data_IF_112284008188
#
_entry.id   IF_112284008188
#
_cell.length_a   1.000
_cell.length_b   1.000
_cell.length_c   1.000
_cell.angle_alpha   90.00
_cell.angle_beta   90.00
_cell.angle_gamma   90.00
#
_symmetry.space_group_name_H-M   'P 1'
#
loop_
_entity.id
_entity.type
_entity.pdbx_description
1 polymer ?
#
# COMPACT_ATOMS: atom_id res chain seq x y z
N UNK A 1 14.85 34.79 10.07
CA UNK A 1 14.38 33.77 9.11
C UNK A 1 13.99 32.35 9.77
N UNK A 2 14.80 32.10 10.85
CA UNK A 2 14.59 30.86 12.16
C UNK A 2 14.01 30.46 12.35
N UNK A 3 12.94 31.12 13.08
CA UNK A 3 12.07 30.74 13.83
C UNK A 3 10.42 30.48 13.03
N UNK A 4 10.16 30.99 12.10
CA UNK A 4 9.08 30.83 11.47
C UNK A 4 9.55 29.82 10.43
N UNK A 5 10.28 29.52 10.30
CA UNK A 5 10.91 28.10 9.29
C UNK A 5 10.82 27.14 10.23
N UNK A 6 11.61 26.79 11.56
CA UNK A 6 11.27 26.15 12.65
C UNK A 6 10.20 25.62 12.33
N UNK A 7 8.76 27.01 12.96
CA UNK A 7 7.42 26.54 13.56
C UNK A 7 7.05 25.45 12.21
N UNK A 8 6.95 25.97 11.13
CA UNK A 8 6.70 25.25 9.81
C UNK A 8 7.08 23.73 9.77
N UNK A 9 8.04 23.32 10.32
CA UNK A 9 8.61 21.77 10.10
C UNK A 9 8.28 21.35 11.30
N UNK A 10 8.22 22.33 12.41
CA UNK A 10 7.50 21.35 13.63
C UNK A 10 6.20 21.33 13.52
N UNK A 11 5.05 21.86 12.58
CA UNK A 11 4.19 21.70 12.43
C UNK A 11 3.64 20.01 11.21
N UNK A 12 4.78 20.19 10.66
CA UNK A 12 5.23 18.67 9.62
C UNK A 12 5.58 17.59 10.18
N UNK A 13 6.42 17.54 11.23
CA UNK A 13 6.60 17.17 12.26
C UNK A 13 5.47 16.61 12.50
N UNK A 14 4.55 17.41 13.58
CA UNK A 14 3.76 17.13 14.66
C UNK A 14 2.51 16.21 13.71
N UNK A 15 2.74 16.58 12.05
CA UNK A 15 1.77 15.60 11.07
C UNK A 15 1.96 15.01 10.75
N UNK A 16 3.28 14.59 11.21
CA UNK A 16 3.71 13.29 10.17
C UNK A 16 3.62 12.42 11.97
N UNK A 17 3.80 13.06 12.67
CA UNK A 17 3.64 12.19 14.07
C UNK A 17 2.08 11.66 14.07
N UNK A 18 1.01 12.53 13.90
CA UNK A 18 0.00 12.32 14.22
C UNK A 18 -1.18 11.64 13.08
N UNK A 19 -0.71 11.91 12.18
CA UNK A 19 -0.54 11.06 10.64
C UNK A 19 -0.31 9.87 9.70
N UNK A 20 1.50 9.46 10.89
CA UNK A 20 1.81 9.07 9.87
C UNK A 20 1.88 7.46 10.63
N UNK A 21 2.03 6.35 9.72
CA UNK A 21 2.32 5.28 9.95
C UNK A 21 3.15 4.43 11.20
N UNK A 22 3.94 5.85 11.42
CA UNK A 22 5.29 5.83 11.99
C UNK A 22 5.85 6.98 13.13
N UNK A 23 4.78 7.40 14.05
CA UNK A 23 4.90 8.39 14.97
C UNK A 23 6.82 8.18 15.57
N UNK A 24 7.26 7.36 15.88
CA UNK A 24 8.76 7.37 16.65
C UNK A 24 9.43 8.06 15.39
N UNK A 25 9.86 7.61 13.79
CA UNK A 25 10.11 8.27 13.22
C UNK A 25 10.15 9.66 13.11
N UNK A 26 8.94 10.60 13.21
CA UNK A 26 8.64 11.97 13.21
C UNK A 26 9.77 12.37 14.31
N UNK A 27 9.55 11.60 15.63
CA UNK A 27 10.44 11.93 16.84
C UNK A 27 11.60 12.74 16.60
N UNK A 28 12.08 12.51 16.07
CA UNK A 28 13.59 12.98 15.41
C UNK A 28 13.59 14.22 14.58
N UNK A 29 13.20 14.92 13.54
CA UNK A 29 12.68 15.87 12.55
C UNK A 29 11.77 16.78 14.09
N UNK A 30 11.36 16.36 14.78
CA UNK A 30 10.39 16.89 15.71
C UNK A 30 11.52 17.83 16.58
N UNK A 31 12.20 17.32 17.44
CA UNK A 31 13.45 16.91 18.46
C UNK A 31 14.02 18.02 17.36
N UNK A 32 15.12 17.78 16.05
CA UNK A 32 15.93 18.47 15.43
C UNK A 32 15.54 20.31 15.72
N UNK A 33 13.65 20.25 14.81
CA UNK A 33 12.96 21.38 14.81
C UNK A 33 13.12 22.16 15.92
N UNK A 34 12.76 21.35 17.15
CA UNK A 34 12.51 22.00 18.82
C UNK A 34 13.45 22.89 19.34
N UNK A 35 14.90 21.91 19.30
CA UNK A 35 16.11 22.14 19.78
C UNK A 35 16.67 23.39 19.26
N UNK A 36 16.35 23.59 17.61
CA UNK A 36 17.03 24.41 16.97
C UNK A 36 16.31 25.98 17.12
N UNK A 37 14.21 25.76 17.17
CA UNK A 37 14.11 26.52 17.99
C UNK A 37 14.55 27.27 19.02
N UNK A 38 14.94 26.50 19.95
CA UNK A 38 15.91 26.75 21.15
C UNK A 38 17.17 27.23 21.48
N UNK A 39 17.57 26.74 20.84
CA UNK A 39 18.96 27.47 20.63
C UNK A 39 19.78 28.19 19.67
N UNK A 40 18.88 28.51 18.70
CA UNK A 40 19.16 29.02 17.12
C UNK A 40 20.56 29.29 17.22
N UNK A 41 21.42 28.55 17.58
CA UNK A 41 22.37 27.93 16.60
C UNK A 41 22.72 27.73 15.61
N UNK A 42 23.51 28.12 14.36
CA UNK A 42 23.56 27.65 13.16
C UNK A 42 24.65 27.52 12.57
N UNK A 43 25.19 26.47 11.80
CA UNK A 43 26.89 26.52 11.20
C UNK A 43 27.01 26.43 10.25
N UNK A 44 28.10 27.31 10.16
CA UNK A 44 28.45 27.36 8.24
C UNK A 44 29.38 26.32 7.81
N UNK A 45 28.49 25.49 6.86
CA UNK A 45 28.87 24.56 5.50
C UNK A 45 29.46 25.05 4.79
N UNK A 46 30.56 24.48 4.14
CA UNK A 46 30.74 24.47 2.45
C UNK A 46 29.36 23.85 1.90
N UNK A 47 29.74 24.26 0.56
CA UNK A 47 28.74 24.08 -0.70
C UNK A 47 29.11 22.42 -0.91
N UNK A 48 29.88 22.19 -0.63
CA UNK A 48 29.80 19.99 -1.04
C UNK A 48 29.86 19.90 0.47
N UNK A 49 30.16 20.55 1.32
CA UNK A 49 29.77 19.43 2.65
C UNK A 49 28.69 19.48 3.13
N UNK A 50 27.57 20.98 2.60
CA UNK A 50 26.15 20.59 2.99
C UNK A 50 25.71 19.24 1.78
N UNK A 51 26.18 19.56 0.38
CA UNK A 51 25.38 18.49 -0.17
C UNK A 51 25.80 16.37 0.03
N UNK A 52 26.97 16.51 0.72
CA UNK A 52 27.46 15.24 1.17
C UNK A 52 26.77 15.11 2.19
N UNK A 53 26.38 16.29 3.01
CA UNK A 53 25.42 15.78 4.79
C UNK A 53 24.29 15.26 4.19
N UNK A 54 23.68 16.15 2.79
CA UNK A 54 21.92 15.84 2.77
C UNK A 54 21.94 14.81 2.05
N UNK A 55 22.84 14.04 1.31
CA UNK A 55 22.74 13.10 0.64
C UNK A 55 22.93 11.70 1.52
N UNK A 56 24.26 11.76 2.57
CA UNK A 56 24.67 10.88 3.68
C UNK A 56 22.92 10.59 4.44
N UNK A 57 22.77 11.55 4.83
CA UNK A 57 21.26 11.50 5.33
C UNK A 57 20.19 11.50 5.27
N UNK A 58 20.07 11.39 3.41
CA UNK A 58 18.84 10.73 2.74
C UNK A 58 19.00 9.78 2.60
N UNK A 59 20.26 8.82 2.00
CA UNK A 59 20.74 7.87 1.83
C UNK A 59 20.29 6.99 3.46
N UNK A 60 20.97 7.09 4.17
CA UNK A 60 20.55 6.94 5.77
C UNK A 60 19.44 6.58 5.87
N UNK A 61 18.61 7.39 6.14
CA UNK A 61 16.62 7.28 6.18
C UNK A 61 16.73 6.37 5.44
N UNK A 62 16.83 6.00 4.09
CA UNK A 62 16.31 5.28 3.25
C UNK A 62 16.74 3.55 3.69
N UNK A 63 18.27 3.71 4.09
CA UNK A 63 18.29 2.51 4.49
C UNK A 63 17.56 1.80 6.04
N UNK A 64 17.57 3.17 6.34
CA UNK A 64 17.01 3.02 8.11
C UNK A 64 15.41 1.83 7.51
N UNK A 65 14.95 3.18 6.61
CA UNK A 65 13.39 2.80 6.46
C UNK A 65 13.06 1.22 5.59
N UNK A 66 14.38 1.20 4.92
CA UNK A 66 13.80 -0.25 4.37
C UNK A 66 14.48 -1.53 4.96
N UNK A 67 15.46 -1.13 6.11
CA UNK A 67 15.96 -2.63 7.12
C UNK A 67 15.79 -2.78 8.18
N UNK A 68 15.06 -1.53 8.93
CA UNK A 68 14.58 -1.58 10.43
C UNK A 68 13.28 -1.92 10.01
N UNK A 69 12.17 -2.79 10.54
CA UNK A 69 11.12 -3.31 11.00
C UNK A 69 10.57 -2.38 11.69
N UNK A 70 10.26 -1.17 11.94
CA UNK A 70 9.79 0.06 12.42
C UNK A 70 8.36 -0.02 12.40
N UNK A 71 8.04 -0.40 10.99
CA UNK A 71 6.71 -0.23 10.64
C UNK A 71 6.08 -1.29 11.42
N UNK A 72 5.12 -0.90 12.17
CA UNK A 72 4.11 -1.78 12.39
C UNK A 72 2.91 -2.20 11.64
N UNK A 73 2.60 -3.84 11.61
CA UNK A 73 1.45 -3.38 10.38
C UNK A 73 0.85 -2.78 10.24
N UNK A 74 0.47 -2.43 8.61
CA UNK A 74 -0.39 -1.56 9.09
C UNK A 74 -1.88 -1.47 8.97
N UNK A 75 -2.39 -0.62 9.92
CA UNK A 75 -3.49 -0.79 10.73
C UNK A 75 -4.66 -0.05 9.37
N UNK A 76 -5.21 -0.61 8.73
CA UNK A 76 -6.44 -0.17 7.20
C UNK A 76 -5.68 -0.45 5.92
N UNK A 77 -7.35 -0.09 5.48
CA UNK A 77 -7.47 -0.70 3.79
C UNK A 77 -6.07 -0.61 2.26
N UNK A 78 -5.42 0.17 2.82
CA UNK A 78 -4.33 0.08 2.25
C UNK A 78 -3.09 0.88 2.24
N UNK A 79 -1.66 0.32 3.00
CA UNK A 79 -0.38 1.28 3.19
C UNK A 79 -0.11 1.76 2.46
N UNK A 80 0.55 3.57 2.35
CA UNK A 80 1.39 3.88 1.46
C UNK A 80 2.39 2.87 1.86
N UNK A 81 3.04 2.87 0.28
CA UNK A 81 4.03 1.21 0.51
C UNK A 81 5.14 2.10 1.45
N UNK A 82 5.94 1.53 1.88
CA UNK A 82 7.03 1.54 2.27
C UNK A 82 7.82 2.28 2.12
N UNK A 83 8.47 2.07 0.90
CA UNK A 83 8.99 3.25 -0.10
C UNK A 83 8.71 4.40 0.10
N UNK A 84 7.61 5.06 -0.48
CA UNK A 84 7.46 6.34 -0.09
C UNK A 84 7.15 7.07 1.08
N UNK A 85 6.37 6.20 2.29
CA UNK A 85 6.73 6.77 3.74
C UNK A 85 8.23 6.93 4.01
N UNK A 86 9.47 6.23 3.43
CA UNK A 86 10.29 6.07 3.72
C UNK A 86 10.79 7.09 3.00
N UNK A 87 10.77 7.48 1.92
CA UNK A 87 11.18 9.27 0.85
C UNK A 87 10.29 10.15 1.31
N UNK A 88 9.20 10.07 1.63
CA UNK A 88 8.69 10.97 2.68
C UNK A 88 9.21 11.63 3.75
N UNK A 89 9.81 10.56 4.44
CA UNK A 89 10.40 10.78 5.55
C UNK A 89 12.00 11.26 5.26
N UNK A 90 12.77 10.85 4.60
CA UNK A 90 14.03 11.26 4.04
C UNK A 90 14.19 12.92 3.81
N UNK A 91 13.22 13.10 3.32
CA UNK A 91 12.61 14.63 2.95
C UNK A 91 12.27 15.54 3.76
N UNK A 92 11.59 15.15 5.20
CA UNK A 92 11.18 15.76 6.25
C UNK A 92 12.40 16.13 6.97
N UNK A 93 13.48 14.94 7.39
CA UNK A 93 14.73 14.99 7.62
C UNK A 93 15.58 16.07 7.67
N UNK A 94 15.89 15.77 6.16
CA UNK A 94 16.82 16.74 5.13
C UNK A 94 16.08 18.33 5.36
N UNK A 95 14.70 18.68 4.93
CA UNK A 95 14.09 19.81 5.53
C UNK A 95 14.45 20.28 7.08
N UNK A 96 14.41 19.54 7.90
CA UNK A 96 14.83 20.07 9.31
C UNK A 96 16.08 19.76 9.68
N UNK A 97 17.21 19.30 8.97
CA UNK A 97 18.64 19.67 8.77
C UNK A 97 18.89 21.00 8.14
N UNK A 98 18.26 21.06 7.35
CA UNK A 98 18.64 22.57 6.47
C UNK A 98 18.35 24.10 7.51
N UNK A 99 17.36 23.80 8.48
CA UNK A 99 17.38 24.87 9.57
C UNK A 99 18.80 24.88 10.39
N UNK A 100 19.52 24.17 10.29
CA UNK A 100 20.66 24.83 11.17
C UNK A 100 21.91 24.98 10.21
N UNK A 101 21.66 25.23 9.22
CA UNK A 101 22.49 25.86 8.22
C UNK A 101 22.75 27.34 7.87
N UNK A 102 23.08 28.19 7.93
CA UNK A 102 23.22 29.23 7.81
C UNK A 102 22.97 29.97 6.83
N UNK A 103 23.34 29.44 5.62
CA UNK A 103 22.87 30.25 4.13
C UNK A 103 22.53 28.29 3.58
N UNK A 104 21.19 27.50 3.44
CA UNK A 104 21.27 26.63 3.06
C UNK A 104 21.51 27.04 1.33
N UNK A 105 21.80 26.25 0.53
CA UNK A 105 21.81 26.40 -0.83
C UNK A 105 20.47 26.26 -1.58
N UNK A 106 19.75 27.08 -2.32
CA UNK A 106 18.57 27.11 -2.56
C UNK A 106 17.40 27.64 -1.37
N UNK A 107 18.22 28.31 -0.44
CA UNK A 107 17.41 28.83 0.82
C UNK A 107 16.64 28.60 0.68
N UNK A 108 15.58 29.04 1.78
CA UNK A 108 13.91 29.06 2.93
C UNK A 108 13.54 28.33 1.48
N UNK A 109 12.91 28.54 -0.29
CA UNK A 109 12.18 27.55 -0.71
C UNK A 109 12.72 26.55 -1.12
N UNK A 110 13.82 25.70 -1.05
CA UNK A 110 14.08 24.58 -1.44
C UNK A 110 13.47 23.73 -0.16
N UNK A 111 14.20 24.45 0.80
CA UNK A 111 13.45 23.82 2.27
C UNK A 111 12.07 23.59 2.59
N UNK A 112 11.06 24.31 2.07
CA UNK A 112 9.91 24.63 2.06
C UNK A 112 9.32 23.33 0.82
N UNK A 113 9.48 23.29 -0.53
CA UNK A 113 9.66 22.50 -1.22
C UNK A 113 9.93 21.59 -0.65
N UNK A 114 10.94 20.66 0.19
CA UNK A 114 11.25 19.29 0.44
C UNK A 114 10.00 19.11 1.54
N UNK A 115 9.76 19.84 2.16
CA UNK A 115 8.60 19.73 3.70
C UNK A 115 6.91 19.87 2.52
N UNK A 116 7.05 20.42 1.49
CA UNK A 116 5.86 20.48 0.89
C UNK A 116 5.59 18.93 0.16
N UNK A 117 7.07 18.23 -0.53
CA UNK A 117 7.23 17.17 -1.06
C UNK A 117 6.66 15.82 -0.25
N UNK A 118 7.47 16.30 0.91
CA UNK A 118 6.90 15.20 2.53
C UNK A 118 5.44 15.10 2.51
N UNK A 119 5.02 16.19 3.20
CA UNK A 119 3.71 16.21 2.75
C UNK A 119 2.66 15.73 2.35
N UNK A 120 2.99 15.73 0.78
CA UNK A 120 2.25 15.38 -0.31
C UNK A 120 2.17 14.24 -0.60
N UNK A 121 3.43 13.60 0.07
CA UNK A 121 3.34 11.62 0.28
C UNK A 121 2.63 11.52 1.61
N UNK A 122 2.80 11.96 2.60
CA UNK A 122 1.97 11.85 4.12
C UNK A 122 0.39 11.84 3.84
N UNK A 123 0.00 12.77 2.37
CA UNK A 123 -1.57 12.94 2.63
C UNK A 123 -2.21 11.97 1.81
N UNK A 124 -1.89 10.83 1.24
CA UNK A 124 -2.44 9.87 0.22
C UNK A 124 -3.45 9.16 0.42
N UNK A 125 -4.07 8.80 2.21
CA UNK A 125 -4.96 8.41 2.41
C UNK A 125 -5.83 8.21 3.79
N UNK A 126 -5.74 9.11 4.60
CA UNK A 126 -6.19 9.07 6.23
C UNK A 126 -6.22 9.85 6.90
N UNK A 127 -6.53 11.38 6.31
CA UNK A 127 -5.91 12.51 7.05
C UNK A 127 -7.15 13.36 7.68
N UNK A 128 -8.23 12.99 7.33
CA UNK A 128 -9.42 13.36 7.87
C UNK A 128 -9.57 15.13 7.64
N UNK A 129 -10.14 15.65 8.71
CA UNK A 129 -10.03 17.26 8.37
C UNK A 129 -8.58 18.21 9.20
N UNK A 130 -7.47 17.14 9.73
CA UNK A 130 -6.30 17.71 10.45
C UNK A 130 -5.65 17.66 9.38
N UNK A 131 -5.67 17.07 8.13
CA UNK A 131 -5.02 17.46 6.91
C UNK A 131 -4.44 18.53 6.05
N UNK A 132 -5.71 19.05 5.61
CA UNK A 132 -6.08 20.25 5.30
C UNK A 132 -5.64 21.07 6.29
N UNK A 133 -6.08 21.16 7.54
CA UNK A 133 -5.64 22.08 8.40
C UNK A 133 -3.94 22.08 8.16
N UNK A 134 -3.42 21.27 8.62
CA UNK A 134 -2.11 21.19 8.84
C UNK A 134 -1.44 22.04 7.44
N UNK A 135 -2.06 21.26 6.48
CA UNK A 135 -1.21 21.99 5.08
C UNK A 135 -1.57 23.33 4.95
N UNK A 136 -2.74 23.83 5.39
CA UNK A 136 -2.79 25.41 5.63
C UNK A 136 -1.72 26.10 6.61
N UNK A 137 -1.93 25.51 7.63
CA UNK A 137 -1.00 26.02 9.05
C UNK A 137 0.70 25.84 7.95
N UNK A 138 1.09 25.29 7.56
CA UNK A 138 2.09 25.12 7.31
C UNK A 138 2.70 26.22 5.82
N UNK A 139 1.34 25.86 4.52
CA UNK A 139 1.83 27.20 4.35
C UNK A 139 1.31 28.83 4.44
N UNK A 140 0.86 28.60 5.57
CA UNK A 140 0.76 29.95 6.12
C UNK A 140 2.30 30.50 7.07
N UNK A 141 2.85 29.32 7.45
CA UNK A 141 4.08 29.25 8.21
C UNK A 141 5.32 29.53 7.49
N UNK A 142 4.89 28.80 6.17
CA UNK A 142 5.94 29.50 5.36
C UNK A 142 5.89 30.38 4.37
N UNK A 143 4.93 31.14 4.16
CA UNK A 143 4.51 32.34 3.77
C UNK A 143 4.99 33.58 4.72
N UNK A 144 5.02 33.13 6.13
CA UNK A 144 5.79 33.80 7.54
C UNK A 144 7.39 33.68 7.27
N UNK A 145 7.73 32.70 6.89
CA UNK A 145 9.33 32.51 7.08
C UNK A 145 9.73 33.36 5.83
N UNK A 146 9.22 33.00 4.78
CA UNK A 146 9.66 33.99 3.37
C UNK A 146 9.48 35.14 3.57
N UNK A 147 8.79 35.70 4.27
CA UNK A 147 8.53 37.08 4.41
C UNK A 147 9.55 37.89 4.97
N UNK A 148 10.29 36.97 6.33
CA UNK A 148 10.88 37.31 7.14
C UNK A 148 12.28 36.96 7.54
N UNK A 149 12.74 36.19 5.74
CA UNK A 149 13.75 36.82 4.86
C UNK A 149 13.93 37.41 4.41
N UNK A 150 13.05 38.45 4.05
CA UNK A 150 13.35 39.43 2.58
C UNK A 150 12.99 40.79 3.48
N UNK A 151 14.42 41.30 3.56
CA UNK A 151 14.41 42.48 4.41
C UNK A 151 14.17 43.66 3.75
N UNK A 152 13.74 44.20 2.35
CA UNK A 152 12.54 44.41 1.06
C UNK A 152 11.63 44.88 2.31
N UNK A 153 11.03 43.94 2.38
CA UNK A 153 9.01 43.45 2.48
C UNK A 153 9.09 44.83 4.08
N UNK A 154 7.70 45.83 3.43
CA UNK A 154 7.16 46.52 4.36
C UNK A 154 6.82 45.80 5.82
N UNK A 155 6.45 46.50 6.72
CA UNK A 155 5.63 45.62 7.86
C UNK A 155 4.41 45.30 7.43
N UNK A 156 3.63 44.49 7.95
CA UNK A 156 2.37 44.29 8.02
C UNK A 156 1.43 45.48 8.50
N UNK A 157 1.95 45.90 9.39
CA UNK A 157 0.65 47.14 9.54
C UNK A 157 1.22 48.27 9.16
N UNK A 158 1.81 48.32 7.75
CA UNK A 158 2.31 49.76 6.85
C UNK A 158 1.49 49.23 5.68
N UNK A 159 1.08 47.81 5.43
CA UNK A 159 0.87 47.72 4.10
C UNK A 159 -0.83 48.15 3.87
N UNK A 160 -0.70 48.81 2.41
CA UNK A 160 -2.15 49.74 2.39
C UNK A 160 -3.18 49.08 2.40
N UNK A 161 -4.47 48.82 1.56
CA UNK A 161 -5.44 48.21 1.46
C UNK A 161 -5.43 47.35 0.51
N UNK A 162 -4.37 48.08 -0.60
CA UNK A 162 -4.29 47.69 -2.22
C UNK A 162 -3.38 45.98 -1.89
N UNK A 163 -2.26 46.28 -0.82
CA UNK A 163 -1.55 45.40 -0.65
C UNK A 163 -2.00 43.64 0.18
N UNK A 164 -3.00 44.43 1.19
CA UNK A 164 -3.93 43.37 1.87
C UNK A 164 -4.69 42.57 0.65
N UNK A 165 -5.41 43.18 -0.36
CA UNK A 165 -5.94 42.76 -1.36
C UNK A 165 -5.32 41.65 -2.42
N UNK A 166 -3.95 41.96 -2.25
CA UNK A 166 -3.15 41.29 -3.13
C UNK A 166 -2.67 40.26 -2.23
N UNK A 167 -2.64 40.49 -0.87
CA UNK A 167 -2.30 39.06 -0.33
C UNK A 167 -3.46 38.06 -0.10
N UNK A 168 -4.53 38.68 0.05
CA UNK A 168 -6.02 38.22 0.12
C UNK A 168 -5.72 37.21 -1.37
N UNK A 169 -5.91 37.17 -2.35
CA UNK A 169 -6.29 36.96 -3.56
C UNK A 169 -4.46 35.80 -3.75
N UNK A 170 -3.49 35.98 -3.69
CA UNK A 170 -2.55 35.03 -3.52
C UNK A 170 -2.98 34.10 -2.65
N UNK A 171 -3.51 34.46 -1.33
CA UNK A 171 -4.09 33.18 -0.21
C UNK A 171 -4.68 32.05 -0.99
N UNK A 172 -6.17 32.86 -1.55
CA UNK A 172 -7.18 32.40 -2.09
C UNK A 172 -6.96 31.40 -3.39
N UNK A 173 -6.01 32.19 -4.44
CA UNK A 173 -5.29 31.11 -5.54
C UNK A 173 -4.39 29.96 -4.78
N UNK A 174 -3.56 30.33 -3.39
CA UNK A 174 -2.59 28.81 -3.03
C UNK A 174 -3.61 28.09 -2.27
N UNK A 175 -4.87 28.30 -1.61
CA UNK A 175 -6.04 27.46 -1.16
C UNK A 175 -6.53 26.64 -2.57
N UNK A 176 -7.02 27.46 -3.70
CA UNK A 176 -7.87 27.32 -4.80
C UNK A 176 -6.62 26.23 -5.25
N UNK A 177 -5.75 26.10 -5.56
CA UNK A 177 -4.11 25.67 -5.98
C UNK A 177 -4.27 24.14 -5.64
N UNK A 178 -4.13 24.18 -3.74
CA UNK A 178 -4.28 23.30 -2.89
C UNK A 178 -5.04 22.27 -2.89
N UNK A 179 -6.48 22.77 -2.98
CA UNK A 179 -7.98 21.89 -3.02
C UNK A 179 -8.01 21.08 -4.45
N UNK A 180 -7.76 22.11 -5.40
CA UNK A 180 -7.62 21.73 -6.82
C UNK A 180 -6.53 20.47 -6.57
N UNK A 181 -5.35 20.47 -6.42
CA UNK A 181 -4.25 19.50 -5.73
C UNK A 181 -5.12 18.10 -4.98
N UNK A 182 -5.64 18.62 -4.44
CA UNK A 182 -5.98 17.14 -3.08
C UNK A 182 -7.24 16.72 -4.09
N UNK A 183 -7.77 17.08 -4.82
CA UNK A 183 -8.93 16.82 -5.69
C UNK A 183 -8.33 15.86 -6.83
N UNK A 184 -7.54 16.63 -7.52
CA UNK A 184 -6.63 16.03 -8.38
C UNK A 184 -5.56 15.03 -9.00
N UNK A 185 -4.63 14.95 -7.61
CA UNK A 185 -3.48 14.15 -6.97
C UNK A 185 -4.08 12.74 -7.43
N UNK A 186 -4.67 12.47 -6.12
CA UNK A 186 -5.32 10.70 -5.86
C UNK A 186 -5.62 10.36 -7.36
N UNK A 187 -6.57 10.63 -8.21
CA UNK A 187 -6.89 9.89 -9.45
C UNK A 187 -5.58 10.33 -10.31
N UNK A 188 -4.98 10.85 -10.55
CA UNK A 188 -3.57 11.08 -11.15
C UNK A 188 -2.37 10.34 -10.52
N UNK A 189 -2.35 10.06 -9.21
CA UNK A 189 -1.25 9.14 -8.62
C UNK A 189 -1.82 7.91 -9.14
N UNK A 190 -3.20 7.40 -8.99
CA UNK A 190 -3.82 5.87 -9.05
C UNK A 190 -3.36 5.53 -10.78
N UNK A 191 -3.48 6.82 -11.86
CA UNK A 191 -3.47 6.24 -12.94
C UNK A 191 -1.81 6.44 -13.57
N UNK A 192 -0.86 7.04 -12.83
CA UNK A 192 0.70 6.99 -12.55
C UNK A 192 1.13 5.71 -11.78
N UNK A 193 0.22 4.92 -11.05
CA UNK A 193 1.16 3.96 -10.44
C UNK A 193 0.19 2.70 -11.69
N UNK A 194 -0.61 2.80 -11.78
CA UNK A 194 -1.58 2.00 -12.74
C UNK A 194 -0.61 2.18 -14.36
N UNK A 195 -0.01 2.99 -14.76
CA UNK A 195 0.42 2.99 -15.96
C UNK A 195 1.90 2.15 -15.85
N UNK A 196 2.76 2.61 -14.80
CA UNK A 196 4.18 2.56 -14.17
C UNK A 196 3.92 0.67 -13.94
N UNK A 197 2.94 0.36 -13.26
CA UNK A 197 2.74 -1.47 -12.93
C UNK A 197 2.22 -1.85 -14.37
N UNK A 198 1.79 -1.30 -14.96
CA UNK A 198 1.89 -2.35 -16.59
C UNK A 198 2.51 -2.22 -17.21
N UNK A 199 3.84 -1.88 -17.08
CA UNK A 199 5.33 -1.63 -17.49
C UNK A 199 5.97 -2.26 -17.13
N UNK A 200 6.00 -2.62 -15.83
CA UNK A 200 6.80 -3.59 -14.89
C UNK A 200 6.81 -4.92 -15.58
N UNK A 201 8.28 -5.64 -15.89
CA UNK A 201 7.70 -7.04 -16.38
C UNK A 201 6.97 -8.02 -15.50
N UNK A 202 5.52 -8.77 -16.11
CA UNK A 202 4.83 -9.73 -15.99
C UNK A 202 5.90 -10.99 -15.17
N UNK A 203 5.71 -10.58 -14.23
CA UNK A 203 6.13 -12.22 -13.00
C UNK A 203 5.25 -12.90 -13.73
N UNK A 204 5.90 -14.65 -14.22
CA UNK A 204 5.21 -15.88 -14.03
C UNK A 204 4.90 -16.25 -12.86
N UNK A 205 4.02 -16.02 -12.30
CA UNK A 205 3.67 -16.70 -11.20
C UNK A 205 2.81 -15.68 -10.56
N UNK A 206 1.86 -16.25 -9.33
CA UNK A 206 0.60 -15.36 -8.35
C UNK A 206 1.39 -14.51 -7.88
N UNK A 207 0.84 -13.30 -7.57
CA UNK A 207 1.73 -12.04 -6.28
C UNK A 207 0.66 -11.82 -5.39
N UNK A 208 0.48 -10.65 -4.45
CA UNK A 208 -0.34 -10.43 -3.94
C UNK A 208 -1.44 -9.52 -4.32
N UNK A 209 -1.86 -9.60 -5.85
CA UNK A 209 -2.49 -9.00 -6.59
C UNK A 209 -2.63 -9.62 -7.82
N UNK A 210 -4.04 -9.55 -8.67
CA UNK A 210 -4.09 -10.26 -10.13
C UNK A 210 -5.05 -9.17 -10.46
N UNK A 211 -4.38 -8.58 -11.52
CA UNK A 211 -5.33 -7.53 -13.32
C UNK A 211 -6.08 -8.89 -13.15
N UNK A 212 -7.31 -8.72 -13.93
CA UNK A 212 -7.86 -9.38 -14.70
C UNK A 212 -7.39 -9.12 -15.90
N UNK A 213 -7.07 -9.96 -16.64
CA UNK A 213 -6.76 -10.25 -17.80
C UNK A 213 -5.26 -9.82 -18.39
N UNK A 214 -4.40 -10.26 -16.60
CA UNK A 214 -2.91 -9.94 -16.77
C UNK A 214 -2.12 -11.29 -16.76
N UNK A 215 -3.51 -12.74 -17.09
CA UNK A 215 -2.62 -14.23 -16.80
C UNK A 215 -1.92 -14.83 -18.18
N UNK A 216 -1.99 -14.14 -19.04
CA UNK A 216 -1.30 -14.64 -20.10
C UNK A 216 -0.14 -14.91 -20.50
N UNK A 217 0.44 -13.96 -19.67
CA UNK A 217 2.45 -14.26 -19.20
C UNK A 217 2.65 -15.64 -18.12
N UNK A 218 1.26 -15.87 -17.17
CA UNK A 218 1.42 -17.20 -16.84
C UNK A 218 1.38 -17.86 -17.20
N UNK A 219 -0.08 -17.83 -18.28
CA UNK A 219 -0.55 -19.52 -18.99
C UNK A 219 0.64 -19.73 -19.94
N UNK A 220 1.44 -18.90 -20.51
CA UNK A 220 2.37 -19.16 -21.61
C UNK A 220 3.58 -19.43 -21.28
N UNK A 221 4.07 -19.93 -20.06
CA UNK A 221 5.02 -20.31 -19.50
C UNK A 221 4.91 -21.95 -19.04
N UNK A 222 5.84 -22.60 -19.26
CA UNK A 222 6.22 -23.78 -19.47
C UNK A 222 7.31 -24.21 -18.41
N UNK A 223 7.56 -22.60 -17.04
CA UNK A 223 8.14 -23.19 -16.13
C UNK A 223 7.47 -23.78 -15.39
N UNK A 224 7.69 -24.99 -14.76
CA UNK A 224 7.90 -26.00 -13.30
C UNK A 224 7.73 -24.96 -12.30
N UNK A 225 6.67 -25.10 -11.64
CA UNK A 225 6.80 -24.88 -10.40
C UNK A 225 6.83 -25.63 -8.88
N UNK A 226 6.14 -27.05 -9.05
CA UNK A 226 5.98 -28.07 -8.39
C UNK A 226 5.59 -29.18 -9.20
N UNK A 227 5.58 -30.36 -7.98
CA UNK A 227 5.64 -31.72 -8.70
C UNK A 227 4.43 -31.92 -7.59
N UNK A 228 3.04 -32.86 -7.95
CA UNK A 228 2.23 -33.28 -7.68
C UNK A 228 2.02 -34.96 -7.40
N UNK A 229 2.13 -35.90 -6.23
CA UNK A 229 2.46 -36.67 -5.77
C UNK A 229 0.99 -37.92 -5.50
N UNK A 230 0.49 -38.55 -5.91
CA UNK A 230 -0.16 -39.65 -4.61
C UNK A 230 -1.74 -39.63 -5.26
N UNK A 231 -2.66 -39.07 -4.28
CA UNK A 231 -3.93 -39.04 -5.04
C UNK A 231 -4.74 -37.66 -5.30
N UNK A 232 -5.05 -38.27 -6.36
CA UNK A 232 -5.77 -36.95 -7.35
C UNK A 232 -6.43 -35.75 -7.25
N UNK A 233 -5.96 -35.24 -7.25
CA UNK A 233 -6.69 -33.23 -6.86
C UNK A 233 -7.08 -32.73 -8.34
N UNK A 234 -8.33 -32.15 -8.45
CA UNK A 234 -8.72 -31.15 -9.20
C UNK A 234 -8.17 -29.45 -9.04
N UNK A 235 -8.11 -29.68 -7.79
CA UNK A 235 -7.75 -28.20 -7.25
C UNK A 235 -6.48 -27.85 -6.36
N UNK A 236 -5.79 -27.08 -6.81
CA UNK A 236 -4.92 -26.48 -5.64
C UNK A 236 -4.56 -24.66 -4.96
N UNK A 237 -5.64 -24.60 -3.89
CA UNK A 237 -5.75 -23.39 -3.90
C UNK A 237 -4.61 -22.32 -3.20
N UNK A 238 -4.23 -21.54 -3.71
CA UNK A 238 -2.56 -21.16 -3.35
C UNK A 238 -2.88 -19.44 -2.96
N UNK A 239 -3.84 -19.07 -3.07
CA UNK A 239 -3.95 -17.78 -2.78
C UNK A 239 -5.39 -17.47 -2.71
N UNK A 240 -6.10 -16.66 -1.75
CA UNK A 240 -7.11 -15.82 -1.81
C UNK A 240 -7.50 -14.12 -1.91
N UNK A 241 -7.89 -13.98 -3.06
CA UNK A 241 -8.12 -12.61 -3.38
C UNK A 241 -9.81 -11.59 -2.72
N UNK A 242 -9.62 -10.99 -1.81
CA UNK A 242 -10.81 -10.49 -1.59
C UNK A 242 -11.28 -8.99 -1.40
N UNK A 243 -10.09 -8.18 -2.13
CA UNK A 243 -10.29 -6.84 -2.02
C UNK A 243 -10.55 -6.61 -3.78
N UNK A 244 -11.53 -5.72 -4.20
CA UNK A 244 -11.65 -5.32 -5.69
C UNK A 244 -11.36 -3.78 -5.62
N UNK A 245 -9.86 -3.47 -6.51
CA UNK A 245 -10.11 -1.77 -6.96
C UNK A 245 -9.64 -2.26 -7.91
N UNK A 246 -10.31 -1.14 -8.97
CA UNK A 246 -9.84 -0.84 -10.42
C UNK A 246 -9.56 -2.11 -11.27
N UNK A 247 -10.22 -2.81 -11.54
CA UNK A 247 -9.29 -4.05 -12.44
C UNK A 247 -8.34 -5.18 -11.69
N UNK A 248 -8.02 -4.70 -10.91
CA UNK A 248 -7.49 -5.75 -9.99
C UNK A 248 -7.97 -6.50 -8.50
N UNK A 249 -7.54 -7.46 -8.21
CA UNK A 249 -8.01 -7.94 -6.78
C UNK A 249 -6.60 -8.16 -6.20
N UNK A 250 -7.14 -7.70 -5.26
CA UNK A 250 -5.90 -7.59 -4.05
C UNK A 250 -6.02 -8.83 -2.87
N UNK A 251 -4.99 -9.27 -2.01
CA UNK A 251 -5.14 -9.84 -1.27
C UNK A 251 -5.05 -9.26 -0.13
N UNK A 252 -5.65 -9.04 0.84
CA UNK A 252 -5.45 -8.87 2.47
C UNK A 252 -5.08 -10.02 2.97
N UNK A 253 -3.80 -9.23 4.25
CA UNK A 253 -3.50 -11.01 5.22
C UNK A 253 -2.84 -9.78 5.82
N UNK A 254 -3.55 -9.70 7.30
CA UNK A 254 -2.40 -8.51 8.39
C UNK A 254 -2.36 -9.30 9.33
N UNK A 255 -2.23 -10.91 9.65
CA UNK A 255 -2.02 -11.77 10.41
C UNK A 255 -1.51 -13.29 10.24
N UNK A 256 -0.12 -13.69 10.18
CA UNK A 256 0.24 -14.79 9.97
C UNK A 256 1.03 -15.61 11.16
N UNK A 257 0.36 -16.62 11.56
CA UNK A 257 1.01 -17.96 12.63
C UNK A 257 1.19 -18.94 12.50
N UNK A 258 2.29 -18.94 12.64
CA UNK A 258 3.58 -20.11 12.85
C UNK A 258 2.90 -21.12 13.41
N UNK A 259 2.39 -22.49 13.04
CA UNK A 259 1.96 -23.29 13.43
C UNK A 259 2.74 -24.54 13.22
N UNK A 260 2.98 -25.36 14.27
CA UNK A 260 3.45 -26.52 14.13
C UNK A 260 2.95 -27.25 13.46
N UNK A 261 3.40 -28.43 12.88
CA UNK A 261 2.90 -29.54 11.98
C UNK A 261 3.56 -30.99 11.75
N UNK A 262 2.93 -31.50 12.00
CA UNK A 262 3.59 -33.35 11.82
C UNK A 262 4.87 -33.04 10.59
N UNK A 263 5.84 -33.53 10.42
CA UNK A 263 7.30 -33.66 9.66
C UNK A 263 6.34 -34.25 8.69
N UNK A 264 5.44 -35.52 8.35
CA UNK A 264 5.59 -36.45 7.37
C UNK A 264 4.10 -36.55 7.95
N UNK A 265 3.54 -37.41 6.76
CA UNK A 265 2.34 -38.38 6.78
C UNK A 265 2.26 -39.44 6.84
N UNK A 266 1.68 -40.83 7.34
CA UNK A 266 1.70 -41.81 6.58
C UNK A 266 1.71 -42.22 5.50
N UNK A 267 2.04 -42.96 4.39
CA UNK A 267 1.99 -42.97 3.03
C UNK A 267 0.59 -43.96 3.46
N UNK A 268 -0.69 -43.63 2.94
CA UNK A 268 -2.28 -43.74 3.02
C UNK A 268 -2.86 -43.47 1.59
N UNK A 269 -3.86 -44.64 1.27
CA UNK A 269 -4.62 -43.67 0.21
C UNK A 269 -5.31 -42.63 0.72
N UNK A 270 -5.64 -41.42 -0.18
CA UNK A 270 -5.74 -40.61 0.29
C UNK A 270 -4.30 -39.27 0.62
N UNK A 271 -3.26 -39.74 0.67
CA UNK A 271 -2.21 -38.64 0.90
C UNK A 271 -1.70 -38.01 -0.78
N UNK A 272 -1.83 -36.43 -0.55
CA UNK A 272 -1.01 -35.75 -2.02
C UNK A 272 0.14 -35.87 -1.59
N UNK A 273 1.14 -36.26 -2.17
CA UNK A 273 2.51 -35.27 -2.01
C UNK A 273 2.32 -34.19 -2.87
N UNK A 274 3.13 -32.51 -2.19
CA UNK A 274 3.34 -32.08 -3.37
C UNK A 274 5.06 -31.31 -2.87
N UNK A 275 6.21 -31.45 -4.12
CA UNK A 275 6.73 -31.31 -3.93
C UNK A 275 7.35 -29.99 -4.51
N UNK A 276 7.69 -28.53 -3.96
CA UNK A 276 8.45 -27.61 -4.45
C UNK A 276 9.54 -27.52 -5.48
N UNK A 277 9.31 -27.01 -6.31
CA UNK A 277 10.60 -27.39 -7.44
C UNK A 277 11.34 -25.95 -7.68
N UNK A 278 10.36 -25.02 -6.82
CA UNK A 278 10.68 -23.35 -6.95
C UNK A 278 10.30 -22.58 -6.17
N UNK A 279 11.31 -21.90 -4.74
CA UNK A 279 10.59 -21.44 -3.91
C UNK A 279 9.53 -19.86 -4.27
N UNK A 280 8.50 -19.91 -3.62
CA UNK A 280 7.19 -19.45 -3.76
C UNK A 280 7.06 -18.99 -2.58
N UNK A 281 6.67 -17.16 -2.56
CA UNK A 281 6.12 -16.82 -1.01
C UNK A 281 4.74 -17.47 -0.38
N UNK A 282 4.16 -19.19 -1.05
CA UNK A 282 3.08 -19.92 -0.78
C UNK A 282 3.27 -20.97 -1.10
N UNK A 283 2.66 -22.11 -0.17
CA UNK A 283 2.34 -23.54 -0.70
C UNK A 283 0.76 -23.35 -0.96
N UNK A 284 1.04 -24.60 -2.34
CA UNK A 284 -0.31 -25.12 -2.88
C UNK A 284 -1.21 -25.57 -2.37
N UNK A 285 -2.58 -25.75 -1.67
CA UNK A 285 -3.45 -26.97 -1.52
C UNK A 285 -4.28 -27.62 -2.07
N UNK A 286 -4.70 -28.90 -2.29
CA UNK A 286 -6.22 -29.23 -2.23
C UNK A 286 -6.95 -28.40 -1.42
N UNK A 287 -8.31 -28.10 -1.61
CA UNK A 287 -9.71 -28.04 -1.72
C UNK A 287 -9.99 -28.65 -0.28
N UNK A 288 -9.70 -30.25 -0.42
CA UNK A 288 -10.34 -31.09 0.32
C UNK A 288 -9.65 -31.49 1.99
N UNK A 289 -8.57 -30.30 1.92
CA UNK A 289 -7.29 -30.64 3.00
C UNK A 289 -8.16 -30.68 4.19
N UNK A 290 -7.30 -32.19 4.58
CA UNK A 290 -8.18 -32.29 6.13
C UNK A 290 -6.71 -32.38 7.27
N UNK A 291 -5.71 -32.13 6.32
CA UNK A 291 -4.30 -33.11 7.32
C UNK A 291 -3.53 -32.80 6.60
N UNK A 292 -2.48 -31.39 6.99
CA UNK A 292 -1.29 -30.88 6.75
C UNK A 292 0.07 -31.70 7.58
N UNK A 293 0.84 -31.94 6.57
CA UNK A 293 2.65 -32.30 7.08
C UNK A 293 3.18 -31.45 6.31
N UNK A 294 4.63 -31.04 7.01
CA UNK A 294 5.28 -30.39 6.01
C UNK A 294 6.92 -30.68 6.88
N UNK A 295 8.14 -31.05 5.30
CA UNK A 295 9.07 -31.16 5.80
C UNK A 295 9.74 -30.85 6.69
N UNK A 296 9.82 -29.33 7.11
CA UNK A 296 10.22 -28.60 8.38
C UNK A 296 9.51 -29.30 9.50
N UNK A 297 8.46 -29.43 9.81
CA UNK A 297 7.35 -29.29 10.81
C UNK A 297 7.08 -28.03 10.74
N UNK A 298 6.75 -26.90 10.38
CA UNK A 298 6.43 -25.19 10.89
C UNK A 298 5.94 -25.23 9.53
N UNK A 299 4.84 -24.54 9.84
CA UNK A 299 4.51 -23.76 8.32
C UNK A 299 3.73 -22.10 8.89
N UNK A 300 3.15 -21.23 7.76
CA UNK A 300 2.78 -19.89 8.54
C UNK A 300 1.43 -20.22 7.49
N UNK A 301 0.77 -19.69 8.37
CA UNK A 301 -1.04 -19.69 8.46
C UNK A 301 -1.68 -18.46 8.09
N UNK A 302 -2.33 -18.25 7.28
CA UNK A 302 -3.04 -16.55 6.93
C UNK A 302 -4.37 -16.53 7.50
N UNK A 303 -5.44 -15.74 7.76
CA UNK A 303 -6.70 -15.52 7.74
C UNK A 303 -7.76 -16.26 6.71
N UNK A 304 -7.04 -16.18 5.91
CA UNK A 304 -7.34 -16.53 4.61
C UNK A 304 -7.83 -18.01 4.03
N UNK A 305 -6.92 -18.68 4.86
CA UNK A 305 -6.66 -20.60 4.95
C UNK A 305 -5.45 -20.55 3.77
N UNK A 306 -4.47 -19.80 3.83
CA UNK A 306 -3.17 -19.89 2.88
C UNK A 306 -2.01 -20.39 3.66
N UNK A 307 -1.40 -21.29 3.18
CA UNK A 307 -0.36 -21.77 3.65
C UNK A 307 1.12 -20.92 3.32
N UNK A 308 1.71 -20.81 4.51
CA UNK A 308 3.38 -20.02 3.66
C UNK A 308 4.81 -20.42 4.36
N UNK A 309 5.77 -20.35 3.73
CA UNK A 309 6.48 -20.79 4.69
C UNK A 309 7.36 -20.12 5.66
N UNK A 310 7.80 -20.63 6.48
CA UNK A 310 8.24 -20.25 7.42
C UNK A 310 9.52 -19.01 6.54
N UNK A 311 10.35 -18.12 7.39
CA UNK A 311 11.33 -16.98 6.47
C UNK A 311 12.21 -18.17 7.39
N UNK A 312 13.07 -18.38 6.01
CA UNK A 312 14.58 -18.98 6.22
C UNK A 312 14.54 -20.22 6.38
N UNK A 313 13.18 -21.18 6.45
CA UNK A 313 12.95 -22.19 6.62
C UNK A 313 12.11 -22.94 5.63
N UNK A 314 12.03 -22.78 4.42
CA UNK A 314 11.03 -23.10 3.64
C UNK A 314 11.01 -24.80 3.16
N UNK A 315 9.51 -25.64 3.55
CA UNK A 315 9.18 -26.51 2.87
C UNK A 315 9.23 -27.24 2.03
N UNK A 316 10.40 -27.64 1.43
CA UNK A 316 10.66 -28.35 0.43
C UNK A 316 9.86 -29.18 -0.52
N UNK A 317 8.80 -30.37 0.62
CA UNK A 317 7.72 -31.32 0.27
C UNK A 317 6.69 -30.45 1.34
N UNK A 318 5.53 -31.04 1.36
CA UNK A 318 4.21 -31.05 1.82
C UNK A 318 3.89 -32.50 1.65
N UNK A 319 2.74 -32.62 2.48
CA UNK A 319 2.05 -34.34 2.60
C UNK A 319 0.33 -32.91 2.92
N UNK A 320 -0.87 -33.79 2.00
CA UNK A 320 -1.61 -33.68 2.09
C UNK A 320 -2.69 -34.82 2.30
N UNK A 321 -3.60 -35.33 3.46
CA UNK A 321 -4.41 -36.19 3.22
C UNK A 321 -5.80 -35.38 3.04
N UNK A 322 -6.48 -36.00 1.75
CA UNK A 322 -8.12 -35.85 1.35
C UNK A 322 -8.68 -36.92 1.86
N UNK A 323 -9.16 -37.63 3.17
CA UNK A 323 -9.99 -38.37 3.30
C UNK A 323 -11.22 -38.01 2.71
N UNK A 324 -12.20 -39.12 2.12
CA UNK A 324 -13.46 -39.02 1.58
C UNK A 324 -14.91 -38.71 2.68
N UNK A 325 -13.91 -38.78 4.04
CA UNK A 325 -14.84 -38.88 4.76
C UNK A 325 -14.96 -37.17 5.44
N UNK A 326 -16.13 -36.66 5.78
CA UNK A 326 -16.23 -34.87 6.34
C UNK A 326 -15.52 -35.36 7.66
N UNK A 327 -14.72 -34.79 8.06
CA UNK A 327 -14.36 -34.52 9.04
C UNK A 327 -15.57 -34.27 10.16
N UNK A 328 -15.72 -34.85 11.35
CA UNK A 328 -16.79 -34.27 12.40
C UNK A 328 -16.94 -32.91 12.43
N UNK A 329 -16.52 -32.32 12.50
CA UNK A 329 -16.10 -30.89 12.32
C UNK A 329 -14.73 -30.50 11.72
N UNK A 330 -15.66 -29.55 10.39
CA UNK A 330 -14.44 -28.88 9.92
C UNK A 330 -13.61 -28.41 10.65
N UNK A 331 -12.33 -28.58 10.61
CA UNK A 331 -11.29 -27.98 11.30
C UNK A 331 -10.18 -26.89 10.44
N UNK A 332 -11.19 -26.58 9.75
CA UNK A 332 -10.55 -25.11 9.36
C UNK A 332 -11.32 -24.17 9.51
N UNK A 333 -10.82 -23.66 10.88
CA UNK A 333 -11.03 -22.59 11.29
C UNK A 333 -10.17 -21.49 10.33
N UNK A 334 -10.98 -21.43 8.93
CA UNK A 334 -10.92 -20.01 8.36
C UNK A 334 -11.60 -19.42 9.62
N UNK A 335 -11.21 -18.67 10.44
CA UNK A 335 -12.05 -17.73 11.14
C UNK A 335 -13.08 -16.98 10.53
N UNK A 336 -14.14 -16.97 10.80
CA UNK A 336 -15.14 -16.24 9.88
C UNK A 336 -15.04 -15.20 9.27
N UNK A 337 -14.54 -15.67 8.01
CA UNK A 337 -14.04 -14.18 7.37
C UNK A 337 -14.91 -13.01 7.61
N UNK A 338 -14.11 -11.97 7.38
CA UNK A 338 -15.16 -10.99 8.19
C UNK A 338 -16.21 -10.88 6.97
N UNK A 339 -17.39 -10.90 6.67
CA UNK A 339 -18.42 -10.76 5.71
C UNK A 339 -18.59 -9.64 5.32
N UNK A 340 -17.95 -8.33 5.89
CA UNK A 340 -18.22 -7.17 5.58
C UNK A 340 -17.00 -7.41 4.41
N UNK A 341 -16.05 -7.99 4.31
CA UNK A 341 -14.41 -8.06 3.31
C UNK A 341 -15.07 -8.82 1.99
N UNK A 342 -16.08 -9.54 2.11
CA UNK A 342 -16.42 -10.32 1.01
C UNK A 342 -17.13 -9.66 -0.10
N UNK A 343 -17.92 -8.67 0.52
CA UNK A 343 -18.93 -7.59 0.12
C UNK A 343 -18.82 -6.28 -0.33
N UNK A 344 -17.64 -5.54 -0.52
CA UNK A 344 -16.92 -4.72 -0.31
C UNK A 344 -16.20 -4.27 -1.90
N UNK A 345 -17.64 -3.71 -2.66
CA UNK A 345 -17.25 -3.22 -4.37
C UNK A 345 -17.42 -1.99 -4.13
N UNK A 346 -16.02 -1.31 -4.87
CA UNK A 346 -16.30 0.45 -5.24
C UNK A 346 -17.44 0.50 -5.54
N UNK A 347 -18.19 2.09 -5.39
CA UNK A 347 -19.44 1.77 -5.34
C UNK A 347 -19.92 2.33 -6.51
N UNK A 348 -19.18 2.40 -7.20
CA UNK A 348 -19.30 2.69 -9.17
C UNK A 348 -19.56 1.38 -9.58
N UNK A 349 -19.57 0.45 -8.96
CA UNK A 349 -19.59 -1.00 -9.65
C UNK A 349 -20.61 -1.58 -9.09
N UNK A 350 -21.17 -1.54 -7.93
CA UNK A 350 -22.12 -2.13 -7.02
C UNK A 350 -23.50 -2.47 -7.66
N UNK A 351 -24.00 -0.69 -7.94
CA UNK A 351 -25.53 -0.93 -8.82
C UNK A 351 -25.52 -1.59 -10.21
N UNK A 352 -24.42 -1.67 -10.88
CA UNK A 352 -24.38 -2.29 -12.09
C UNK A 352 -23.92 -3.50 -11.96
N UNK A 353 -23.59 -4.18 -11.06
CA UNK A 353 -23.19 -5.37 -11.00
C UNK A 353 -24.25 -6.12 -10.16
N UNK A 354 -25.21 -5.19 -9.46
CA UNK A 354 -26.58 -5.83 -8.67
C UNK A 354 -27.51 -5.74 -9.82
N UNK A 355 -27.76 -4.78 -10.91
CA UNK A 355 -28.84 -4.84 -11.88
C UNK A 355 -28.25 -6.56 -12.63
N UNK A 356 -26.96 -6.67 -13.36
CA UNK A 356 -26.60 -7.73 -14.10
C UNK A 356 -26.96 -9.57 -13.13
N UNK A 357 -26.60 -9.45 -11.66
CA UNK A 357 -27.07 -10.15 -10.89
C UNK A 357 -28.62 -10.56 -11.13
N UNK A 358 -29.14 -9.86 -10.87
CA UNK A 358 -30.98 -9.94 -10.55
C UNK A 358 -30.99 -10.27 -12.11
N UNK A 359 -31.02 -9.48 -12.71
CA UNK A 359 -30.92 -10.08 -14.35
C UNK A 359 -30.96 -12.15 -15.01
N UNK A 360 -29.47 -12.22 -14.17
CA UNK A 360 -29.23 -13.61 -14.58
C UNK A 360 -29.65 -14.45 -14.03
N UNK A 361 -30.24 -14.13 -12.80
CA UNK A 361 -30.66 -14.96 -11.27
C UNK A 361 -32.46 -14.85 -11.26
N UNK A 362 -33.54 -13.92 -12.24
CA UNK A 362 -34.31 -13.95 -12.15
C UNK A 362 -35.49 -14.97 -12.04
N UNK A 363 -36.27 -14.94 -10.94
CA UNK A 363 -36.86 -16.40 -10.63
C UNK A 363 -36.17 -17.36 -9.83
N UNK A 364 -35.14 -16.61 -9.51
CA UNK A 364 -34.26 -18.31 -8.82
C UNK A 364 -34.39 -17.76 -7.43
N UNK A 365 -35.19 -18.33 -6.29
CA UNK A 365 -34.95 -18.12 -4.77
C UNK A 365 -33.57 -18.11 -4.03
N UNK A 366 -33.36 -19.70 -4.37
CA UNK A 366 -31.90 -19.93 -3.54
C UNK A 366 -31.11 -19.54 -3.75
N UNK A 367 -29.76 -19.25 -3.13
CA UNK A 367 -28.18 -19.11 -3.27
C UNK A 367 -27.61 -20.07 -4.06
N UNK A 368 -27.83 -21.48 -4.00
CA UNK A 368 -26.84 -22.05 -4.86
C UNK A 368 -27.48 -22.03 -6.52
N UNK A 369 -29.22 -22.08 -5.96
CA UNK A 369 -29.41 -21.77 -7.92
C UNK A 369 -29.47 -20.49 -8.62
N UNK A 370 -28.82 -19.38 -7.40
CA UNK A 370 -28.56 -18.55 -8.27
C UNK A 370 -26.95 -18.54 -8.77
N UNK A 371 -25.94 -19.09 -7.93
CA UNK A 371 -24.96 -19.52 -8.32
C UNK A 371 -24.51 -20.17 -9.70
N UNK A 372 -25.77 -21.38 -9.79
CA UNK A 372 -25.61 -22.49 -10.83
C UNK A 372 -26.29 -21.44 -11.96
N UNK A 373 -27.02 -20.52 -12.13
CA UNK A 373 -27.49 -19.68 -12.90
C UNK A 373 -26.85 -18.45 -13.42
N UNK A 374 -26.26 -17.81 -12.44
CA UNK A 374 -24.87 -17.28 -13.15
C UNK A 374 -23.69 -17.80 -13.86
N UNK A 375 -23.00 -19.10 -13.26
CA UNK A 375 -22.15 -20.36 -13.99
C UNK A 375 -23.01 -20.55 -15.53
N UNK A 376 -24.16 -20.74 -15.85
CA UNK A 376 -24.79 -21.16 -16.61
C UNK A 376 -24.59 -19.91 -17.93
N UNK A 377 -24.68 -18.60 -17.77
CA UNK A 377 -25.50 -17.58 -17.95
C UNK A 377 -23.64 -17.52 -18.80
N UNK A 378 -22.48 -17.63 -17.82
CA UNK A 378 -20.99 -16.89 -18.17
C UNK A 378 -20.57 -18.14 -19.07
N UNK A 379 -21.40 -19.53 -19.30
CA UNK A 379 -20.70 -20.77 -20.13
C UNK A 379 -21.37 -20.43 -21.72
N UNK A 380 -22.73 -19.68 -21.33
CA UNK A 380 -23.43 -19.44 -22.60
C UNK A 380 -23.29 -18.47 -23.57
N UNK A 381 -22.88 -17.54 -22.78
CA UNK A 381 -22.92 -16.34 -23.56
C UNK A 381 -21.19 -15.88 -23.90
N UNK A 382 -20.22 -16.35 -22.76
CA UNK A 382 -18.83 -15.87 -23.16
C UNK A 382 -17.98 -17.04 -23.67
N UNK A 383 -16.77 -16.71 -24.41
CA UNK A 383 -15.55 -18.00 -25.02
C UNK A 383 -14.71 -17.22 -24.12
N UNK A 384 -14.03 -18.42 -23.66
CA UNK A 384 -12.26 -18.21 -23.12
C UNK A 384 -11.72 -18.13 -24.18
N UNK A 385 -10.68 -16.86 -23.68
CA UNK A 385 -9.55 -16.42 -24.62
C UNK A 385 -8.17 -16.17 -23.81
N UNK A 386 -7.43 -16.49 -24.04
CA UNK A 386 -5.72 -15.71 -23.68
C UNK A 386 -5.72 -14.35 -24.29
N UNK A 387 -6.27 -14.30 -25.34
CA UNK A 387 -6.19 -12.70 -26.48
C UNK A 387 -7.65 -12.60 -26.77
N UNK A 388 -7.48 -10.96 -25.61
CA UNK A 388 -8.78 -10.05 -26.60
C UNK A 388 -8.54 -8.79 -26.23
N UNK A 389 -9.07 -8.01 -27.10
CA UNK A 389 -9.54 -6.42 -26.50
C UNK A 389 -9.97 -6.19 -25.51
N UNK A 390 -9.79 -4.95 -25.16
CA UNK A 390 -10.63 -4.89 -23.79
C UNK A 390 -10.71 -3.05 -23.57
N UNK A 391 -11.86 -2.33 -23.45
CA UNK A 391 -12.18 -1.02 -23.85
C UNK A 391 -11.33 -0.19 -22.76
N UNK A 392 -10.78 0.55 -22.91
CA UNK A 392 -9.80 1.27 -21.86
C UNK A 392 -10.53 2.33 -20.45
N UNK A 393 -11.82 2.29 -21.00
CA UNK A 393 -12.77 3.35 -20.54
C UNK A 393 -13.91 2.18 -19.17
N UNK A 394 -14.10 1.09 -19.38
CA UNK A 394 -14.90 0.15 -18.61
C UNK A 394 -14.46 -0.59 -17.60
N UNK A 395 -14.53 -0.54 -16.66
CA UNK A 395 -14.03 -1.44 -15.65
C UNK A 395 -13.90 -3.10 -15.81
N UNK A 396 -13.14 -3.67 -15.90
CA UNK A 396 -13.08 -5.47 -16.43
C UNK A 396 -13.97 -6.04 -16.01
N UNK A 397 -14.54 -5.83 -14.67
CA UNK A 397 -15.69 -6.65 -14.38
C UNK A 397 -16.85 -6.49 -14.91
N UNK A 398 -17.13 -5.20 -15.44
CA UNK A 398 -18.61 -4.90 -16.48
C UNK A 398 -18.34 -5.39 -17.64
N UNK A 399 -17.28 -5.24 -18.25
CA UNK A 399 -17.10 -5.68 -19.37
C UNK A 399 -17.02 -6.97 -19.71
#
# INVERSE_FOLDING_TARGET
MNRWASLSLTLVALTALLVGPIPLLALLPLGLALVHLALQRVVKLSAGSEFMLGLSLFALCVVIGVNVDLMPAPIGDAPIPRGWATFGYALLVLAALRLWIEAPRGGASLTLGLALVSFAVWGGKNSGLFYPLAIVSFLASAALAMRAADPGRPRLRALGRRHVSQIAAALVLALTSASVAALTLPPLHSWVVERVMRGLPKKSGFTSFMWLGSMKGMLQSDRIVMRVRGAKTNYLRGILYVEYTRGAWTRRSDEHQVRPVPRTLPPASGVTEIEIVRDGPRYFTPLETNELAASTGFVTFDDGGIYEPVAGDPAKRLWFNTWKTPPKSPRTPAREFPVDMELTLPGRLVAPLQRLARSWTQGVDSPRKKLEALALHLRAEYTYSLDFERPDHEDPVID
#
